data_IF_000250558726
#
_entry.id   IF_000250558726
#
_cell.length_a   1.000
_cell.length_b   1.000
_cell.length_c   1.000
_cell.angle_alpha   90.00
_cell.angle_beta   90.00
_cell.angle_gamma   90.00
#
_symmetry.space_group_name_H-M   'P 1'
#
loop_
_entity.id
_entity.type
_entity.pdbx_description
1 polymer ?
#
# COMPACT_ATOMS: atom_id res chain seq x y z
N UNK A 1 -1.63 -2.29 -6.96
CA UNK A 1 -0.63 -2.32 -6.39
C UNK A 1 -0.56 -3.62 -4.84
N UNK A 2 0.94 -4.16 -5.29
CA UNK A 2 1.13 -5.10 -4.75
C UNK A 2 1.58 -5.22 -3.28
N UNK A 3 1.46 -5.96 -1.98
CA UNK A 3 1.39 -5.94 -1.21
C UNK A 3 3.09 -5.82 -1.09
N UNK A 4 4.06 -6.85 -1.70
CA UNK A 4 4.85 -7.48 -1.79
C UNK A 4 5.81 -6.16 -2.09
N UNK A 5 5.70 -5.38 -3.24
CA UNK A 5 6.36 -4.41 -3.65
C UNK A 5 6.54 -3.18 -2.76
N UNK A 6 5.17 -3.21 -2.44
CA UNK A 6 5.00 -1.81 -0.77
C UNK A 6 6.25 -1.94 -0.03
N UNK A 7 6.26 -3.50 0.54
CA UNK A 7 6.52 -3.85 1.99
C UNK A 7 8.15 -3.87 1.74
N UNK A 8 8.74 -4.28 0.32
CA UNK A 8 10.06 -4.25 -0.17
C UNK A 8 10.71 -3.03 -0.17
N UNK A 9 10.02 -2.08 -0.66
CA UNK A 9 9.97 -0.31 -1.06
C UNK A 9 10.34 0.43 0.38
N UNK A 10 9.33 -0.28 1.35
CA UNK A 10 9.64 0.48 3.08
C UNK A 10 10.71 -0.51 3.43
N UNK A 11 11.24 -1.37 3.09
CA UNK A 11 11.89 -2.15 3.88
C UNK A 11 11.24 -3.33 5.03
N UNK A 12 9.75 -3.04 5.04
CA UNK A 12 9.79 -4.32 6.26
C UNK A 12 7.89 -3.71 6.31
N UNK A 13 7.13 -4.67 6.86
CA UNK A 13 5.92 -4.07 7.12
C UNK A 13 5.75 -3.55 8.31
N UNK A 14 6.70 -3.24 9.36
CA UNK A 14 6.66 -2.34 10.45
C UNK A 14 7.25 -0.91 9.42
N UNK A 15 7.81 -0.89 8.91
CA UNK A 15 8.41 0.35 8.37
C UNK A 15 6.85 0.92 7.48
N UNK A 16 6.70 0.30 6.64
CA UNK A 16 5.04 0.35 6.02
C UNK A 16 4.54 1.03 6.55
N UNK A 17 3.80 0.42 7.94
CA UNK A 17 2.48 0.84 9.22
C UNK A 17 3.44 2.33 9.68
N UNK A 18 4.09 2.41 10.22
CA UNK A 18 4.90 3.52 10.47
C UNK A 18 4.44 4.72 9.65
N UNK A 19 5.25 4.52 8.36
CA UNK A 19 4.74 5.28 7.39
C UNK A 19 3.64 6.25 6.98
N UNK A 20 2.93 4.81 6.88
CA UNK A 20 1.11 5.18 7.10
C UNK A 20 0.56 5.47 7.68
N UNK A 21 1.34 5.91 8.88
CA UNK A 21 0.49 6.27 10.57
C UNK A 21 -0.54 4.94 10.69
N UNK A 22 -0.10 3.97 10.08
CA UNK A 22 -1.56 2.77 10.77
C UNK A 22 -1.00 1.90 11.51
N UNK A 23 -1.46 0.58 12.17
CA UNK A 23 -0.91 -0.19 12.90
C UNK A 23 -0.89 -1.36 12.19
N UNK A 24 0.56 -1.98 12.54
CA UNK A 24 1.29 -3.38 11.99
C UNK A 24 0.10 -4.06 11.64
N UNK A 25 -0.81 -4.63 12.75
CA UNK A 25 -1.93 -5.57 11.91
C UNK A 25 -2.86 -5.41 10.98
N UNK A 26 -2.98 -3.87 10.54
CA UNK A 26 -3.47 -3.50 9.09
C UNK A 26 -2.97 -3.86 7.90
N UNK A 27 -1.28 -3.67 8.07
CA UNK A 27 -0.88 -3.96 6.96
C UNK A 27 -0.72 -5.93 6.76
N UNK A 28 -0.20 -6.31 7.85
CA UNK A 28 -0.42 -7.70 7.85
C UNK A 28 -2.35 -8.87 6.85
N UNK A 29 -3.19 -7.73 7.51
CA UNK A 29 -4.71 -8.11 7.00
C UNK A 29 -4.50 -7.74 5.41
N UNK A 30 -3.61 -7.08 4.76
CA UNK A 30 -3.89 -6.45 3.29
C UNK A 30 -3.73 -7.92 2.58
N UNK A 31 -4.33 -8.02 1.64
CA UNK A 31 -4.15 -9.49 1.03
C UNK A 31 -3.30 -9.05 -0.29
N UNK A 32 -3.34 -9.96 -1.58
CA UNK A 32 -2.13 -9.72 -2.30
C UNK A 32 -1.84 -8.01 -2.88
N UNK A 33 -3.23 -7.79 -3.47
CA UNK A 33 -3.38 -5.96 -3.62
C UNK A 33 -3.88 -5.47 -2.49
N UNK A 34 -3.51 -4.55 -1.77
CA UNK A 34 -3.58 -3.58 -0.98
C UNK A 34 -4.16 -2.56 -0.94
N UNK A 35 -5.26 -2.48 0.10
CA UNK A 35 -6.27 -1.48 -0.08
C UNK A 35 -6.10 -0.04 -1.10
N UNK A 36 -6.87 0.18 -2.08
CA UNK A 36 -7.11 1.49 -2.54
C UNK A 36 -6.66 2.37 -1.80
N UNK A 37 -7.31 2.97 -0.70
CA UNK A 37 -7.13 4.23 0.11
C UNK A 37 -5.84 4.35 1.18
N UNK A 38 -4.47 3.00 0.69
CA UNK A 38 -3.31 2.81 1.28
C UNK A 38 -3.02 3.07 0.41
N UNK A 39 -3.31 2.19 -0.64
CA UNK A 39 -2.36 2.70 -2.18
C UNK A 39 -2.00 4.36 -2.29
N UNK A 40 -2.88 4.97 -2.78
CA UNK A 40 -3.29 6.72 -2.78
C UNK A 40 -2.02 7.10 -1.70
N UNK A 41 -1.84 7.08 -0.28
CA UNK A 41 -1.40 7.51 0.64
C UNK A 41 0.05 6.77 0.38
N UNK A 42 0.53 5.85 -0.12
CA UNK A 42 1.99 5.43 -0.75
C UNK A 42 2.19 6.32 -1.49
N UNK A 43 1.38 6.58 -2.43
CA UNK A 43 1.49 7.17 -4.23
C UNK A 43 2.07 8.33 -3.94
N UNK A 44 1.45 9.42 -2.98
CA UNK A 44 1.77 10.94 -2.75
C UNK A 44 3.03 10.50 -1.43
N UNK A 45 3.11 9.57 -0.38
CA UNK A 45 4.28 9.31 0.24
C UNK A 45 5.50 9.50 -0.68
N UNK A 46 5.58 8.29 -1.26
CA UNK A 46 6.61 7.95 -2.15
C UNK A 46 6.81 8.70 -3.67
N UNK A 47 6.34 10.38 -3.67
CA UNK A 47 5.96 10.81 -4.93
C UNK A 47 5.80 10.31 -6.48
N UNK A 48 5.22 9.28 -6.54
CA UNK A 48 5.28 8.87 -7.36
C UNK A 48 5.74 7.26 -8.28
N UNK A 49 6.81 7.14 -6.93
CA UNK A 49 7.48 5.41 -6.92
C UNK A 49 6.84 4.62 -7.45
N UNK A 50 5.93 4.37 -6.23
CA UNK A 50 4.92 3.55 -6.32
C UNK A 50 3.73 3.88 -7.02
N UNK A 51 3.71 3.59 -8.28
CA UNK A 51 2.19 4.14 -9.12
C UNK A 51 1.07 3.38 -8.93
N UNK A 52 0.15 3.76 -8.30
CA UNK A 52 -1.17 3.40 -7.50
C UNK A 52 -2.27 3.56 -9.05
N UNK A 53 -2.42 2.31 -9.66
CA UNK A 53 -3.33 1.66 -10.57
C UNK A 53 -4.89 1.85 -10.16
N UNK A 54 -5.90 2.68 -10.35
CA UNK A 54 -7.01 2.71 -9.77
C UNK A 54 -8.01 1.92 -10.59
N UNK A 55 -7.37 1.26 -11.98
CA UNK A 55 -7.74 0.21 -12.56
C UNK A 55 -7.51 -1.30 -11.59
N UNK A 56 -6.89 -1.21 -11.19
CA UNK A 56 -6.55 -2.63 -10.28
C UNK A 56 -7.77 -2.52 -10.10
N UNK A 57 -8.61 -1.47 -8.65
CA UNK A 57 -9.62 -1.21 -7.54
C UNK A 57 -10.73 -1.35 -8.08
N UNK A 58 -11.16 -1.16 -9.62
CA UNK A 58 -12.03 -0.69 -10.50
C UNK A 58 -12.90 -2.24 -10.62
N UNK A 59 -13.20 -2.88 -9.58
CA UNK A 59 -14.35 -3.98 -9.77
C UNK A 59 -14.77 -4.39 -8.92
N UNK A 60 -16.02 -3.26 -8.78
CA UNK A 60 -17.43 -3.45 -7.87
C UNK A 60 -18.18 -2.22 -8.89
N UNK A 61 -19.23 -2.42 -9.66
CA UNK A 61 -20.05 -1.85 -10.39
C UNK A 61 -20.90 -2.92 -10.67
#
# INVERSE_FOLDING_TARGET
MNKKDVVKFFGGVVNTATALGIKHPAVCRWGAIIPEKQAMKIERMTHGELKYDPAMYRSAA
#
